data_IF_961731189448
#
_entry.id   IF_961731189448
#
_cell.length_a   1.000
_cell.length_b   1.000
_cell.length_c   1.000
_cell.angle_alpha   90.00
_cell.angle_beta   90.00
_cell.angle_gamma   90.00
#
_symmetry.space_group_name_H-M   'P 1'
#
loop_
_entity.id
_entity.type
_entity.pdbx_description
1 polymer ?
#
# COMPACT_ATOMS: atom_id res chain seq x y z
N UNK A 1 -10.52 7.04 0.37
CA UNK A 1 -11.69 5.69 0.28
C UNK A 1 -11.41 4.75 -1.06
N UNK A 2 -10.66 3.81 -1.30
CA UNK A 2 -9.92 2.72 -2.35
C UNK A 2 -10.18 1.84 -1.72
N UNK A 3 -10.60 0.99 -0.63
CA UNK A 3 -10.62 -0.70 -0.50
C UNK A 3 -11.92 -1.08 -1.56
N UNK A 4 -11.24 -1.61 -2.23
CA UNK A 4 -12.16 -2.95 -2.67
C UNK A 4 -12.15 -3.87 -1.76
N UNK A 5 -13.45 -4.59 -1.41
CA UNK A 5 -14.22 -5.13 -0.72
C UNK A 5 -15.17 -6.48 -1.67
N UNK A 6 -14.48 -7.74 -1.60
CA UNK A 6 -14.94 -8.46 -2.97
C UNK A 6 -15.70 -9.66 -1.64
N UNK A 7 -16.51 -9.89 -1.45
CA UNK A 7 -17.26 -11.31 -1.22
C UNK A 7 -17.43 -12.24 -1.83
N UNK A 8 -16.49 -13.48 -1.98
CA UNK A 8 -16.79 -14.85 -2.85
C UNK A 8 -17.41 -15.83 -1.98
N UNK A 9 -18.34 -16.77 -2.35
CA UNK A 9 -18.33 -18.15 -1.81
C UNK A 9 -17.27 -18.84 -2.34
N UNK A 10 -16.25 -19.68 -1.67
CA UNK A 10 -15.40 -20.87 -2.29
C UNK A 10 -16.32 -22.17 -2.21
N UNK A 11 -16.76 -23.36 -3.14
CA UNK A 11 -16.88 -23.96 -3.62
C UNK A 11 -16.62 -25.44 -2.51
N UNK A 12 -15.51 -25.22 -1.74
CA UNK A 12 -14.34 -25.92 -1.08
C UNK A 12 -14.70 -25.88 0.26
N UNK A 13 -15.70 -24.63 0.77
CA UNK A 13 -15.89 -24.95 2.37
C UNK A 13 -17.29 -24.12 2.34
N UNK A 14 -18.20 -24.90 3.32
CA UNK A 14 -19.79 -24.19 3.24
C UNK A 14 -19.50 -22.73 4.26
N UNK A 15 -18.71 -21.93 3.53
CA UNK A 15 -18.28 -20.76 4.34
C UNK A 15 -17.95 -19.52 3.45
N UNK A 16 -18.71 -18.82 3.82
CA UNK A 16 -18.26 -17.45 2.61
C UNK A 16 -16.68 -16.97 3.28
N UNK A 17 -16.26 -16.31 2.09
CA UNK A 17 -14.72 -15.50 2.18
C UNK A 17 -14.78 -14.63 1.73
N UNK A 18 -14.27 -13.56 2.63
CA UNK A 18 -13.97 -11.69 2.30
C UNK A 18 -12.55 -12.02 2.27
N UNK A 19 -12.42 -11.42 1.01
CA UNK A 19 -11.76 -10.88 0.58
C UNK A 19 -11.26 -8.77 0.65
N UNK A 20 -10.35 -8.83 0.95
CA UNK A 20 -10.19 -6.63 0.79
C UNK A 20 -8.47 -6.77 0.38
N UNK A 21 -8.89 -5.87 -0.37
CA UNK A 21 -7.40 -5.06 -1.00
C UNK A 21 -7.68 -3.40 -0.79
N UNK A 22 -6.23 -2.68 -0.96
CA UNK A 22 -6.16 -1.63 -0.65
C UNK A 22 -4.84 -0.94 -0.16
N UNK A 23 -4.78 0.64 0.29
CA UNK A 23 -3.59 1.13 0.29
C UNK A 23 -2.75 0.54 1.75
N UNK A 24 -2.19 -0.39 1.72
CA UNK A 24 -1.05 -1.08 2.80
C UNK A 24 -1.40 -0.97 4.39
N UNK A 25 -1.43 0.48 4.41
CA UNK A 25 -1.50 1.05 6.04
C UNK A 25 -3.20 0.95 6.21
N UNK A 26 -3.70 1.21 5.47
CA UNK A 26 -5.72 0.92 5.58
C UNK A 26 -6.09 -0.64 6.07
N UNK A 27 -5.10 -1.34 5.27
CA UNK A 27 -5.72 -2.66 5.09
C UNK A 27 -5.16 -3.32 6.68
N UNK A 28 -3.32 -3.22 7.03
CA UNK A 28 -3.03 -3.19 8.53
C UNK A 28 -3.96 -2.77 9.65
N UNK A 29 -4.86 -1.43 8.83
CA UNK A 29 -5.47 -1.01 10.01
C UNK A 29 -6.58 -1.78 11.08
N UNK A 30 -6.87 -2.91 9.74
CA UNK A 30 -8.00 -3.75 9.75
C UNK A 30 -8.05 -4.93 10.22
N UNK A 31 -6.79 -5.17 10.27
CA UNK A 31 -5.89 -6.81 10.81
C UNK A 31 -5.66 -6.79 11.78
N UNK A 32 -6.12 -7.68 12.75
CA UNK A 32 -5.66 -8.72 13.99
C UNK A 32 -4.91 -9.81 13.87
N UNK A 33 -5.14 -10.42 12.91
CA UNK A 33 -4.34 -12.05 12.43
C UNK A 33 -3.44 -11.74 11.41
N UNK A 34 -2.60 -12.63 11.24
CA UNK A 34 -1.49 -12.65 9.86
C UNK A 34 -1.15 -13.74 9.67
N UNK A 35 -1.48 -14.84 8.62
CA UNK A 35 -1.11 -15.50 8.17
C UNK A 35 0.28 -16.10 7.80
N UNK A 36 0.57 -16.97 8.30
CA UNK A 36 1.53 -17.35 8.41
C UNK A 36 2.54 -19.17 8.35
N UNK A 37 2.87 -19.00 7.27
CA UNK A 37 2.95 -20.61 6.87
C UNK A 37 1.85 -21.53 6.69
N UNK A 38 0.77 -20.73 6.62
CA UNK A 38 -0.70 -21.79 6.69
C UNK A 38 -1.67 -21.26 7.74
N UNK A 39 -0.83 -20.85 8.64
CA UNK A 39 -1.96 -20.49 10.41
C UNK A 39 -1.82 -19.11 10.47
N UNK A 40 -2.86 -19.48 10.84
CA UNK A 40 -3.16 -17.36 11.34
C UNK A 40 -2.94 -17.34 12.94
N UNK A 41 -2.44 -16.62 13.16
CA UNK A 41 -1.87 -15.93 14.33
C UNK A 41 -1.74 -14.56 14.53
N UNK A 42 -2.22 -13.79 16.06
CA UNK A 42 -2.08 -12.85 16.41
C UNK A 42 -1.20 -11.82 15.69
N UNK A 43 -0.93 -10.59 15.28
CA UNK A 43 -0.46 -9.77 14.43
C UNK A 43 0.47 -9.04 15.94
N UNK A 44 1.69 -9.47 16.15
CA UNK A 44 2.18 -9.05 17.32
C UNK A 44 3.46 -7.16 16.75
N UNK A 45 4.10 -6.93 17.48
CA UNK A 45 4.63 -5.69 17.17
C UNK A 45 6.06 -5.93 16.10
N UNK A 46 6.44 -7.13 16.56
CA UNK A 46 7.86 -7.44 15.30
C UNK A 46 7.16 -7.81 13.99
N UNK A 47 6.12 -8.27 13.86
CA UNK A 47 5.33 -8.51 12.30
C UNK A 47 4.94 -7.01 11.96
N UNK A 48 4.28 -6.16 12.72
CA UNK A 48 3.70 -5.34 11.94
C UNK A 48 5.47 -4.40 11.80
N UNK A 49 6.19 -4.43 12.90
CA UNK A 49 7.98 -3.92 12.27
C UNK A 49 8.37 -4.32 11.01
N UNK A 50 8.19 -5.55 10.69
CA UNK A 50 8.53 -6.09 8.86
C UNK A 50 7.70 -5.94 8.39
N UNK A 51 6.25 -5.56 8.41
CA UNK A 51 5.51 -5.32 7.13
C UNK A 51 5.65 -3.70 7.34
N UNK A 52 6.40 -2.78 7.89
CA UNK A 52 6.77 -1.47 7.94
C UNK A 52 7.74 -1.37 6.67
N UNK A 53 8.96 -2.23 7.18
CA UNK A 53 10.10 -2.36 6.49
C UNK A 53 10.01 -2.69 5.02
N UNK A 54 8.87 -3.46 4.50
CA UNK A 54 8.82 -4.39 3.59
C UNK A 54 7.71 -3.50 2.65
N UNK A 55 7.14 -2.48 3.43
CA UNK A 55 6.51 -1.39 3.14
C UNK A 55 6.94 -0.08 2.52
N UNK A 56 8.20 -0.11 2.75
CA UNK A 56 9.23 0.89 2.59
C UNK A 56 9.94 0.84 1.57
N UNK A 57 10.51 -0.61 1.53
CA UNK A 57 11.43 -1.15 0.46
C UNK A 57 10.82 -0.96 -0.83
N UNK A 58 9.81 -1.40 -0.69
CA UNK A 58 8.75 -1.86 -1.96
C UNK A 58 8.63 -0.02 -2.74
N UNK A 59 8.35 0.57 -1.56
CA UNK A 59 7.46 1.90 -1.85
C UNK A 59 8.69 2.53 -2.36
N UNK A 60 9.92 2.41 -1.83
CA UNK A 60 11.77 3.11 -2.44
C UNK A 60 11.87 2.36 -3.91
N UNK A 61 11.38 1.61 -3.89
CA UNK A 61 11.95 1.17 -5.39
C UNK A 61 10.83 2.07 -6.34
N UNK A 62 9.86 2.57 -5.94
CA UNK A 62 9.02 3.34 -7.03
C UNK A 62 7.86 2.03 -7.60
N UNK A 63 7.55 1.18 -6.43
CA UNK A 63 6.59 0.14 -6.85
C UNK A 63 5.36 0.83 -6.24
N UNK A 64 3.61 0.55 -6.75
CA UNK A 64 2.80 1.13 -6.35
C UNK A 64 2.25 -0.45 -5.42
N UNK A 65 2.32 -0.31 -3.73
CA UNK A 65 1.88 -1.60 -3.53
C UNK A 65 0.59 -1.68 -2.80
N UNK A 66 -0.11 -2.77 -2.69
CA UNK A 66 -1.17 -2.77 -1.78
C UNK A 66 -1.12 -4.12 -0.78
N UNK A 67 -2.09 -3.79 0.07
CA UNK A 67 -2.00 -4.90 1.03
C UNK A 67 -3.09 -5.53 0.75
N UNK A 68 -3.14 -6.90 0.80
CA UNK A 68 -4.72 -8.04 0.93
C UNK A 68 -4.82 -8.64 2.59
N UNK A 69 -5.97 -8.66 2.86
CA UNK A 69 -6.39 -9.69 3.83
C UNK A 69 -7.97 -10.09 3.17
N UNK A 70 -8.26 -11.63 4.71
CA UNK A 70 -9.17 -12.26 4.43
C UNK A 70 -9.95 -12.59 5.53
N UNK A 71 -11.20 -12.74 5.90
CA UNK A 71 -11.58 -13.25 6.66
C UNK A 71 -12.58 -14.54 6.35
N UNK A 72 -12.73 -15.45 7.04
CA UNK A 72 -14.02 -16.51 6.65
C UNK A 72 -14.71 -16.20 7.47
N UNK A 73 -15.77 -15.83 7.34
CA UNK A 73 -16.81 -15.32 7.75
C UNK A 73 -17.75 -16.93 8.28
N UNK A 74 -17.92 -16.53 9.63
CA UNK A 74 -18.72 -17.99 10.67
C UNK A 74 -20.06 -18.02 9.96
N UNK A 75 -20.46 -19.40 10.16
CA UNK A 75 -21.67 -20.18 9.28
C UNK A 75 -23.33 -19.43 10.26
N UNK A 76 -22.55 -19.55 11.45
CA UNK A 76 -23.43 -19.36 12.66
C UNK A 76 -24.38 -17.68 12.49
N UNK A 77 -23.21 -16.70 11.91
CA UNK A 77 -23.91 -15.42 11.75
C UNK A 77 -24.13 -15.62 10.19
N UNK A 78 -23.03 -15.98 9.20
CA UNK A 78 -23.46 -16.03 8.22
C UNK A 78 -24.13 -17.37 7.11
N UNK A 79 -25.48 -17.53 7.64
CA UNK A 79 -25.85 -19.03 6.85
C UNK A 79 -25.85 -18.72 5.29
N UNK A 80 -25.70 -19.84 4.66
CA UNK A 80 -25.86 -20.25 3.03
C UNK A 80 -27.18 -19.55 2.54
N UNK A 81 -26.88 -18.76 1.60
CA UNK A 81 -28.05 -17.78 1.31
C UNK A 81 -27.68 -16.52 2.00
N UNK A 82 -27.22 -16.19 3.03
CA UNK A 82 -26.98 -14.65 3.39
C UNK A 82 -27.25 -13.66 2.55
N UNK A 83 -28.25 -12.76 2.39
CA UNK A 83 -28.41 -11.72 2.08
C UNK A 83 -26.96 -10.17 1.81
N UNK A 84 -26.00 -10.04 1.50
CA UNK A 84 -24.99 -9.14 1.59
C UNK A 84 -25.21 -8.07 0.96
N UNK A 85 -25.42 -6.59 2.02
CA UNK A 85 -26.05 -5.66 1.41
C UNK A 85 -24.59 -4.34 1.78
N UNK A 86 -24.29 -3.87 0.29
CA UNK A 86 -22.88 -3.34 0.26
C UNK A 86 -23.06 -1.82 0.82
N UNK A 87 -24.31 -1.02 1.07
CA UNK A 87 -24.89 0.02 1.03
C UNK A 87 -25.50 0.46 2.66
N UNK A 88 -25.64 -0.90 2.88
CA UNK A 88 -25.93 -0.35 4.60
C UNK A 88 -25.14 -1.89 5.20
N UNK A 89 -23.85 -1.37 5.42
CA UNK A 89 -22.76 -2.63 5.83
C UNK A 89 -23.22 -3.62 6.63
N UNK A 90 -23.72 -4.77 6.20
CA UNK A 90 -24.19 -5.95 7.43
C UNK A 90 -23.09 -6.89 7.81
N UNK A 91 -22.43 -6.77 7.14
CA UNK A 91 -20.81 -7.89 7.17
C UNK A 91 -19.56 -7.17 8.16
N UNK A 92 -18.66 -7.89 8.32
CA UNK A 92 -17.56 -7.83 9.46
C UNK A 92 -16.86 -7.37 8.52
N UNK A 93 -16.60 -5.71 8.61
CA UNK A 93 -14.87 -4.85 7.62
C UNK A 93 -13.95 -4.82 8.70
N UNK A 94 -13.79 -5.42 10.00
CA UNK A 94 -12.55 -5.02 10.51
C UNK A 94 -11.89 -6.56 11.27
N UNK A 95 -11.07 -6.64 12.50
CA UNK A 95 -10.23 -8.13 12.63
C UNK A 95 -9.99 -8.92 11.64
N UNK A 96 -10.14 -8.26 10.50
CA UNK A 96 -9.17 -9.62 9.43
C UNK A 96 -8.05 -10.53 9.79
N UNK A 97 -7.77 -11.08 8.82
CA UNK A 97 -6.47 -12.03 8.86
C UNK A 97 -5.80 -11.17 7.83
N UNK A 98 -4.28 -10.49 8.04
CA UNK A 98 -3.84 -10.17 6.96
C UNK A 98 -2.54 -11.24 6.25
N UNK A 99 -3.28 -10.78 5.28
CA UNK A 99 -1.98 -12.21 3.93
C UNK A 99 -1.06 -11.60 3.25
N UNK A 100 -0.65 -10.61 3.08
CA UNK A 100 0.40 -10.09 2.53
C UNK A 100 0.65 -8.85 1.65
N UNK A 101 1.45 -8.21 1.52
CA UNK A 101 1.74 -7.18 0.34
C UNK A 101 1.59 -7.49 -0.97
N UNK A 102 1.33 -7.00 -2.08
CA UNK A 102 2.05 -7.63 -3.20
C UNK A 102 1.90 -6.10 -3.85
N UNK A 103 3.41 -5.52 -4.69
CA UNK A 103 3.71 -4.58 -5.28
C UNK A 103 3.87 -5.04 -7.35
N UNK A 104 3.13 -3.76 -7.74
CA UNK A 104 3.63 -3.47 -8.95
C UNK A 104 4.08 -2.03 -9.54
N UNK A 105 4.88 -2.41 -10.06
CA UNK A 105 5.67 -1.52 -10.84
C UNK A 105 5.05 -0.78 -12.21
N UNK A 106 4.75 0.80 -12.05
CA UNK A 106 4.01 1.06 -13.53
C UNK A 106 5.37 2.03 -14.08
N UNK A 107 6.02 1.17 -14.95
CA UNK A 107 7.18 2.08 -15.12
C UNK A 107 6.84 3.12 -16.09
N UNK A 108 8.05 4.30 -15.88
CA UNK A 108 7.80 5.73 -16.65
C UNK A 108 7.67 5.18 -18.13
N UNK A 109 7.21 5.56 -18.91
CA UNK A 109 7.32 5.74 -20.53
C UNK A 109 8.65 5.65 -20.76
N UNK A 110 8.94 5.00 -21.74
CA UNK A 110 10.49 5.18 -22.55
C UNK A 110 11.04 6.54 -22.98
N UNK A 111 10.08 6.90 -23.02
CA UNK A 111 10.35 8.94 -23.62
C UNK A 111 10.06 10.05 -22.21
N UNK A 112 9.88 9.43 -20.95
CA UNK A 112 9.17 10.34 -20.23
C UNK A 112 10.75 11.07 -19.82
N UNK A 113 12.32 10.00 -19.70
CA UNK A 113 13.39 10.78 -18.82
C UNK A 113 13.92 11.76 -19.65
N UNK A 114 13.85 11.56 -20.87
CA UNK A 114 14.43 12.41 -22.20
C UNK A 114 13.31 14.07 -22.16
N UNK A 115 11.96 13.43 -22.69
CA UNK A 115 11.35 14.26 -22.20
C UNK A 115 11.24 15.60 -20.98
N UNK A 116 11.69 15.27 -19.69
CA UNK A 116 11.81 15.47 -18.40
C UNK A 116 13.25 16.63 -18.96
N UNK A 117 14.41 15.79 -18.71
CA UNK A 117 15.34 16.46 -19.39
C UNK A 117 15.45 17.48 -20.37
N UNK A 118 14.44 17.56 -21.70
CA UNK A 118 14.71 18.60 -22.81
C UNK A 118 13.61 19.88 -22.20
N UNK A 119 12.92 19.28 -21.57
CA UNK A 119 12.16 20.47 -20.85
C UNK A 119 13.29 21.11 -19.85
N UNK A 120 13.93 20.68 -18.60
CA UNK A 120 14.69 21.70 -17.92
C UNK A 120 15.87 22.24 -18.92
N UNK A 121 16.54 21.58 -19.42
CA UNK A 121 17.46 22.37 -20.14
C UNK A 121 17.18 23.49 -21.07
N UNK A 122 15.89 23.42 -21.41
CA UNK A 122 14.92 25.17 -21.90
C UNK A 122 14.82 25.90 -20.84
N UNK A 123 14.83 25.35 -19.30
CA UNK A 123 14.46 26.61 -18.04
C UNK A 123 13.27 26.03 -17.88
N UNK A 124 12.39 25.15 -18.50
CA UNK A 124 11.08 24.72 -17.65
C UNK A 124 11.01 23.81 -16.65
N UNK A 125 10.53 24.50 -15.76
CA UNK A 125 9.96 24.25 -14.08
C UNK A 125 8.94 22.81 -14.29
N UNK A 126 9.68 21.39 -14.19
CA UNK A 126 8.92 20.37 -14.36
C UNK A 126 8.29 19.89 -12.57
N UNK A 127 6.90 19.55 -12.94
CA UNK A 127 6.06 19.49 -11.28
C UNK A 127 5.45 18.13 -11.63
N UNK A 128 5.78 17.30 -10.61
CA UNK A 128 5.05 16.04 -10.90
C UNK A 128 3.58 16.43 -9.75
N UNK A 129 2.62 15.75 -10.01
CA UNK A 129 1.37 15.66 -9.14
C UNK A 129 0.64 14.39 -9.23
N UNK A 130 0.84 13.53 -8.31
CA UNK A 130 0.09 12.30 -8.40
C UNK A 130 -0.60 11.75 -6.84
N UNK A 131 -1.56 11.01 -6.63
CA UNK A 131 -2.46 10.60 -5.70
C UNK A 131 -1.88 9.37 -5.34
N UNK A 132 -0.10 9.05 -5.59
CA UNK A 132 0.81 8.08 -5.22
C UNK A 132 0.89 8.01 -3.75
N UNK A 133 1.51 7.25 -2.77
CA UNK A 133 2.09 7.38 -1.65
C UNK A 133 3.46 8.05 -1.64
N UNK A 134 3.58 9.15 -0.99
CA UNK A 134 4.69 10.00 -1.53
C UNK A 134 6.67 9.34 -1.65
N UNK A 135 6.21 8.36 -1.39
CA UNK A 135 7.96 7.44 -1.00
C UNK A 135 7.80 6.60 -2.62
N UNK A 136 6.59 6.33 -2.88
CA UNK A 136 6.54 5.75 -4.26
C UNK A 136 6.63 6.98 -5.54
N UNK A 137 5.76 7.73 -4.79
CA UNK A 137 5.93 9.28 -6.07
C UNK A 137 7.59 9.86 -6.40
N UNK A 138 8.26 9.79 -4.77
CA UNK A 138 9.60 10.31 -5.09
C UNK A 138 10.79 9.42 -5.59
N UNK A 139 10.46 8.34 -5.45
CA UNK A 139 10.91 7.23 -6.22
C UNK A 139 11.00 7.27 -7.82
N UNK A 140 9.93 7.60 -8.40
CA UNK A 140 9.65 7.73 -9.77
C UNK A 140 10.14 9.21 -10.42
N UNK A 141 10.01 10.01 -9.23
CA UNK A 141 10.30 11.28 -9.93
C UNK A 141 11.85 11.65 -9.82
N UNK A 142 12.74 10.97 -9.05
CA UNK A 142 13.72 11.00 -8.85
C UNK A 142 14.27 9.90 -10.86
N UNK A 143 13.94 8.74 -10.40
CA UNK A 143 13.90 7.73 -11.49
C UNK A 143 13.39 8.56 -13.14
N UNK A 144 12.50 9.69 -13.48
CA UNK A 144 12.76 10.34 -14.43
C UNK A 144 13.01 11.62 -14.32
N UNK A 145 14.05 11.96 -13.53
CA UNK A 145 14.92 13.29 -13.77
C UNK A 145 14.41 14.31 -13.41
N UNK A 146 12.74 14.24 -12.49
CA UNK A 146 12.43 15.71 -11.90
C UNK A 146 12.90 16.36 -10.99
N UNK A 147 13.59 15.06 -9.79
CA UNK A 147 13.89 15.29 -8.95
C UNK A 147 15.56 14.92 -9.37
N UNK A 148 16.98 16.02 -9.23
CA UNK A 148 18.10 15.77 -9.66
C UNK A 148 18.59 14.49 -8.77
N UNK A 149 19.58 14.16 -9.15
CA UNK A 149 20.71 13.63 -8.78
C UNK A 149 21.85 14.02 -7.61
N UNK A 150 21.26 13.84 -6.43
CA UNK A 150 22.24 15.11 -5.31
C UNK A 150 21.39 15.98 -4.84
N UNK A 151 20.07 16.36 -5.25
CA UNK A 151 19.24 16.83 -4.66
C UNK A 151 18.54 16.22 -3.49
N UNK A 152 18.26 16.38 -2.35
CA UNK A 152 17.50 15.77 -1.07
C UNK A 152 16.39 16.89 -0.67
N UNK A 153 15.68 15.59 -0.51
CA UNK A 153 13.96 16.22 -0.11
C UNK A 153 14.50 16.50 1.20
N UNK A 154 13.22 17.05 2.07
CA UNK A 154 13.78 17.67 3.93
C UNK A 154 13.27 16.10 4.18
N UNK A 155 12.87 14.78 3.69
CA UNK A 155 12.69 13.26 4.22
C UNK A 155 14.27 12.85 4.16
N UNK A 156 15.24 12.86 3.04
CA UNK A 156 16.33 12.71 2.85
C UNK A 156 17.32 13.26 3.81
N UNK A 157 17.04 14.74 3.99
CA UNK A 157 18.05 15.45 5.20
C UNK A 157 17.65 14.89 6.36
N UNK A 158 16.24 14.48 7.02
CA UNK A 158 16.03 14.28 8.03
C UNK A 158 16.66 12.75 8.19
N UNK A 159 16.57 12.02 7.20
CA UNK A 159 17.35 10.14 7.37
C UNK A 159 18.20 10.67 7.76
N UNK A 160 19.85 11.35 7.12
CA UNK A 160 20.56 11.84 7.08
C UNK A 160 21.42 12.54 8.34
N UNK A 161 20.21 13.33 8.77
CA UNK A 161 20.75 14.10 10.12
C UNK A 161 20.44 13.40 11.33
N UNK A 162 19.32 12.08 11.08
CA UNK A 162 18.67 11.71 12.39
C UNK A 162 18.37 12.53 12.86
N UNK A 163 17.19 13.48 12.32
CA UNK A 163 16.42 14.35 12.93
C UNK A 163 15.46 14.01 12.21
N UNK A 164 14.07 14.64 13.42
CA UNK A 164 12.52 14.77 13.04
C UNK A 164 11.84 15.51 11.52
N UNK A 165 11.63 15.15 10.97
CA UNK A 165 11.49 15.75 8.99
C UNK A 165 11.13 17.16 9.98
N UNK A 166 10.19 17.57 11.04
CA UNK A 166 9.78 19.48 11.39
C UNK A 166 10.87 19.94 11.71
N UNK A 167 12.35 19.17 12.09
CA UNK A 167 13.67 20.05 12.45
C UNK A 167 14.08 20.27 11.47
N UNK A 168 14.02 19.52 9.91
CA UNK A 168 14.94 20.38 9.28
C UNK A 168 14.22 21.61 8.29
N UNK A 169 15.95 22.50 8.12
CA UNK A 169 15.11 23.90 7.89
C UNK A 169 15.89 23.74 6.07
N UNK A 170 14.34 23.71 5.28
CA UNK A 170 14.96 23.48 3.64
C UNK A 170 15.49 24.97 3.17
#
# INVERSE_FOLDING_TARGET
>A
MCSDVFSHQLSVHDHYLLVMKGAPERILDRCTTILQQGKEQPMDEEMKEAFQNAYLELGGLGERVLGFCHLFLPEDKYPKGFAFDTDDINFQTDNLCFVGLMSMIDPPRAAVPDAVGKCRSAGIKVIMVTGDHPITAKAIAKGVGIISEGNETVEDIAARLNIPVNQVNP
#
